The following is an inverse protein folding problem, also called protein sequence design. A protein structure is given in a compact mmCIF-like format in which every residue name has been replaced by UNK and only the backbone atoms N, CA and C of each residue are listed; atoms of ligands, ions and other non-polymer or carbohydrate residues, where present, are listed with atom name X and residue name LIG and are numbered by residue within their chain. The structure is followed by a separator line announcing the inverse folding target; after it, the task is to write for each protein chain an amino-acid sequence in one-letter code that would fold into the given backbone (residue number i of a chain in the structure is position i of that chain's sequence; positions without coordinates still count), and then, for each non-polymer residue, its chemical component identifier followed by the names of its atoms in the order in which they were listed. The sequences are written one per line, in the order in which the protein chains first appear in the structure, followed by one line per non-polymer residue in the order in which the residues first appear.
data_IF_767022933741
#
_entry.id   IF_767022933741
#
_cell.length_a   1.000
_cell.length_b   1.000
_cell.length_c   1.000
_cell.angle_alpha   90.00
_cell.angle_beta   90.00
_cell.angle_gamma   90.00
#
_symmetry.space_group_name_H-M   'P 1'
#
loop_
_entity.id
_entity.type
_entity.pdbx_description
1 polymer ?
#
# COMPACT_ATOMS: atom_id res chain seq x y z
N UNK A 1 -8.14 -11.74 12.41
CA UNK A 1 -6.86 -12.82 13.05
C UNK A 1 -5.48 -11.73 12.10
N UNK A 2 -4.01 -11.62 12.75
CA UNK A 2 -3.20 -11.05 11.68
C UNK A 2 -2.22 -12.36 11.24
N UNK A 3 -1.75 -12.01 10.25
CA UNK A 3 -1.08 -13.40 9.49
C UNK A 3 0.33 -13.61 10.22
N UNK A 4 0.30 -15.37 10.31
CA UNK A 4 1.75 -15.19 10.87
C UNK A 4 2.71 -15.00 9.85
N UNK A 5 3.83 -14.62 10.85
CA UNK A 5 4.77 -14.13 9.40
C UNK A 5 4.58 -13.86 8.31
N UNK A 6 3.64 -11.91 8.51
CA UNK A 6 3.04 -11.58 7.83
C UNK A 6 4.06 -10.76 6.83
N UNK A 7 5.33 -10.30 7.01
CA UNK A 7 6.31 -10.17 5.83
C UNK A 7 7.00 -10.87 5.03
N UNK A 8 7.08 -12.17 5.52
CA UNK A 8 8.00 -12.89 5.01
C UNK A 8 6.39 -13.96 3.90
N UNK A 9 5.36 -14.06 4.58
CA UNK A 9 4.34 -14.27 3.54
C UNK A 9 4.06 -13.17 2.36
N UNK A 10 3.88 -11.71 2.93
CA UNK A 10 3.53 -10.68 1.83
C UNK A 10 4.61 -10.54 0.55
N UNK A 11 5.77 -10.82 0.97
CA UNK A 11 7.38 -10.82 0.23
C UNK A 11 7.42 -11.63 -0.75
N UNK A 12 6.91 -13.02 -0.39
CA UNK A 12 6.80 -14.21 -1.07
C UNK A 12 6.33 -14.50 -2.52
N UNK A 13 5.53 -13.77 -2.83
CA UNK A 13 4.64 -13.21 -4.03
C UNK A 13 4.54 -12.13 -4.27
N UNK A 14 5.17 -10.82 -3.61
CA UNK A 14 4.49 -9.56 -3.76
C UNK A 14 4.76 -9.04 -5.29
N UNK A 15 5.94 -9.19 -6.30
CA UNK A 15 6.49 -8.96 -7.40
C UNK A 15 5.15 -9.60 -8.51
N UNK A 16 4.56 -11.40 -8.24
CA UNK A 16 3.87 -11.71 -9.03
C UNK A 16 3.28 -11.24 -9.18
N UNK A 17 2.33 -11.00 -8.01
CA UNK A 17 0.69 -9.81 -8.09
C UNK A 17 1.04 -8.33 -8.27
N UNK A 18 2.07 -7.58 -8.49
CA UNK A 18 2.49 -6.54 -8.94
C UNK A 18 2.95 -6.45 -10.54
N UNK A 19 2.05 -6.69 -11.51
CA UNK A 19 2.63 -7.02 -13.15
C UNK A 19 1.62 -5.70 -13.70
N UNK A 20 0.84 -5.18 -13.94
CA UNK A 20 -0.18 -4.46 -14.26
C UNK A 20 0.37 -2.85 -14.35
N UNK A 21 1.00 -2.82 -15.22
CA UNK A 21 2.04 -1.35 -15.68
C UNK A 21 1.35 -0.21 -14.98
N UNK A 22 -0.30 -0.19 -14.86
CA UNK A 22 -0.81 1.51 -14.40
C UNK A 22 -1.06 0.83 -12.97
N UNK A 23 -1.21 -0.45 -12.39
CA UNK A 23 -0.88 -1.08 -10.90
C UNK A 23 0.12 -0.60 -10.00
N UNK A 24 1.46 -0.85 -10.73
CA UNK A 24 2.86 -0.42 -10.00
C UNK A 24 2.96 1.05 -10.21
N UNK A 25 2.77 2.33 -11.55
CA UNK A 25 2.53 3.91 -11.45
C UNK A 25 1.20 4.16 -10.87
N UNK A 26 0.53 3.71 -10.00
CA UNK A 26 -0.43 3.72 -9.76
C UNK A 26 0.13 3.63 -8.08
N UNK A 27 0.48 2.55 -7.56
CA UNK A 27 1.48 2.07 -6.21
C UNK A 27 2.92 3.37 -6.05
N UNK A 28 3.18 3.37 -7.14
CA UNK A 28 4.05 4.40 -7.09
C UNK A 28 4.40 5.78 -6.42
N UNK A 29 2.63 6.46 -6.51
CA UNK A 29 2.62 7.37 -5.91
C UNK A 29 1.85 7.54 -4.72
N UNK A 30 0.66 6.50 -4.57
CA UNK A 30 0.12 6.42 -3.77
C UNK A 30 0.74 6.27 -2.68
N UNK A 31 1.69 4.93 -2.44
CA UNK A 31 2.21 4.82 -1.04
C UNK A 31 2.60 6.06 -0.98
N UNK A 32 3.67 7.02 -1.18
CA UNK A 32 3.82 8.22 -0.57
C UNK A 32 2.84 8.93 0.04
N UNK A 33 1.71 8.93 -0.86
CA UNK A 33 0.68 10.26 -0.28
C UNK A 33 0.09 9.45 0.44
N UNK A 34 0.12 8.16 0.83
CA UNK A 34 -0.30 7.30 2.32
C UNK A 34 0.59 7.67 3.60
N UNK A 35 1.51 7.43 3.12
CA UNK A 35 3.06 7.70 3.83
C UNK A 35 2.69 9.43 4.77
N UNK A 36 2.78 9.94 3.53
CA UNK A 36 2.61 11.85 4.04
C UNK A 36 1.00 11.20 4.61
N UNK A 37 0.19 11.38 4.43
CA UNK A 37 -1.34 11.61 5.09
C UNK A 37 -1.17 11.00 6.34
N UNK A 38 -0.58 9.82 6.51
CA UNK A 38 -0.71 8.84 7.78
C UNK A 38 0.02 9.81 9.10
N UNK A 39 1.50 10.39 8.13
CA UNK A 39 2.24 11.29 9.53
C UNK A 39 1.74 12.85 9.51
N UNK A 40 0.78 13.11 8.72
CA UNK A 40 0.24 14.46 9.17
C UNK A 40 -1.32 14.50 9.95
N UNK A 41 -1.79 13.10 9.53
CA UNK A 41 -2.72 12.80 10.95
C UNK A 41 -2.03 12.20 12.63
N UNK A 42 -0.92 11.89 12.40
CA UNK A 42 -0.39 11.40 13.64
C UNK A 42 0.21 13.06 14.21
N UNK A 43 0.30 13.91 13.69
CA UNK A 43 1.23 15.41 14.20
C UNK A 43 -0.61 16.02 14.15
N UNK A 44 -1.55 15.44 13.48
CA UNK A 44 -2.71 16.31 14.00
C UNK A 44 -3.34 15.63 15.21
N UNK A 45 -3.07 14.81 15.61
CA UNK A 45 -3.22 14.24 16.89
C UNK A 45 -2.71 14.74 18.01
N UNK A 46 -1.37 15.05 17.91
CA UNK A 46 -0.36 15.42 18.61
C UNK A 46 -0.89 16.90 19.06
N UNK A 47 -1.04 17.46 18.13
CA UNK A 47 -1.26 18.82 18.20
C UNK A 47 -3.12 19.55 18.69
N UNK A 48 -3.65 18.79 18.35
CA UNK A 48 -5.00 18.83 18.42
C UNK A 48 -5.82 19.29 17.02
N UNK A 49 -5.18 19.02 16.21
CA UNK A 49 -5.43 20.11 15.10
C UNK A 49 -6.97 19.23 14.05
N UNK A 50 -8.10 19.44 14.46
CA UNK A 50 -9.13 19.03 13.57
C UNK A 50 -8.52 19.23 11.78
N UNK A 51 -8.77 20.06 11.61
CA UNK A 51 -8.56 20.56 10.11
C UNK A 51 -7.42 19.50 9.21
N UNK A 52 -6.34 19.48 10.14
CA UNK A 52 -4.83 18.52 9.34
C UNK A 52 -5.32 16.80 9.82
N UNK A 53 -6.30 16.66 11.01
CA UNK A 53 -6.97 15.11 11.20
C UNK A 53 -7.36 15.34 9.91
N UNK A 54 -8.64 15.81 9.28
CA UNK A 54 -9.83 15.47 8.18
C UNK A 54 -8.38 15.68 7.11
N UNK A 55 -7.43 16.38 6.56
CA UNK A 55 -6.83 16.54 5.75
C UNK A 55 -6.30 14.98 5.62
N UNK A 56 -5.04 14.68 6.69
CA UNK A 56 -4.61 13.31 6.96
C UNK A 56 -5.50 12.30 6.63
N UNK A 57 -6.98 11.92 7.30
CA UNK A 57 -7.73 11.30 6.71
C UNK A 57 -8.30 10.88 5.66
N UNK A 58 -8.76 12.28 4.31
CA UNK A 58 -8.82 12.41 3.39
C UNK A 58 -7.78 11.70 2.23
N UNK A 59 -6.55 12.16 2.26
CA UNK A 59 -5.18 11.96 2.20
C UNK A 59 -4.99 10.02 1.93
N UNK A 60 -5.37 9.15 2.94
CA UNK A 60 -4.97 8.10 3.80
C UNK A 60 -6.48 7.44 2.56
N UNK A 61 -7.70 7.88 2.54
CA UNK A 61 -9.03 7.58 2.00
C UNK A 61 -8.77 7.35 0.43
N UNK A 62 -8.09 8.34 0.04
CA UNK A 62 -7.33 8.52 -0.96
C UNK A 62 -6.65 7.86 -2.04
N UNK A 63 -5.46 7.77 -0.77
CA UNK A 63 -4.40 6.61 -1.24
C UNK A 63 -5.38 4.82 -1.19
N UNK A 64 -5.83 4.52 -0.07
CA UNK A 64 -6.59 3.41 -0.41
C UNK A 64 -7.46 3.13 -1.32
N UNK A 65 -8.27 3.91 -2.07
CA UNK A 65 -9.19 4.00 -3.14
C UNK A 65 -8.18 3.87 -4.43
N UNK A 66 -7.11 4.35 -4.49
CA UNK A 66 -6.06 4.76 -5.86
C UNK A 66 -5.63 2.94 -5.73
N UNK A 67 -5.25 2.52 -4.67
CA UNK A 67 -4.52 1.33 -4.27
C UNK A 67 -5.42 0.05 -4.74
N UNK A 68 -6.74 0.52 -4.23
CA UNK A 68 -7.44 -0.49 -4.95
C UNK A 68 -8.09 -0.73 -6.17
N UNK A 69 -8.13 0.47 -7.00
CA UNK A 69 -8.23 0.16 -8.07
C UNK A 69 -6.82 0.04 -8.99
N UNK A 70 -5.90 0.01 -8.50
CA UNK A 70 -4.70 -0.75 -9.06
C UNK A 70 -4.78 -1.89 -9.16
N UNK A 71 -5.05 -2.33 -7.79
CA UNK A 71 -5.07 -3.78 -7.33
C UNK A 71 -5.96 -5.00 -8.57
N UNK A 72 -7.32 -4.44 -8.68
CA UNK A 72 -8.17 -4.81 -9.53
C UNK A 72 -7.94 -5.08 -10.70
N UNK A 73 -6.41 -4.50 -11.51
CA UNK A 73 -6.25 -4.91 -12.99
C UNK A 73 -4.97 -6.07 -12.96
N UNK A 74 -4.73 -6.46 -11.88
CA UNK A 74 -3.73 -7.19 -11.38
C UNK A 74 -4.57 -8.69 -12.11
N UNK A 75 -3.99 -9.41 -13.04
CA UNK A 75 -4.30 -10.73 -13.62
C UNK A 75 -4.78 -11.37 -12.23
N UNK A 76 -3.57 -12.00 -11.09
CA UNK A 76 -3.54 -12.71 -9.84
C UNK A 76 -4.35 -11.18 -8.92
N UNK A 77 -5.47 -12.18 -8.63
CA UNK A 77 -6.41 -11.63 -7.30
C UNK A 77 -5.62 -11.61 -5.79
N UNK A 78 -5.62 -10.97 -5.19
CA UNK A 78 -4.67 -11.02 -3.75
C UNK A 78 -5.54 -11.52 -2.96
N UNK A 79 -5.13 -12.65 -2.17
CA UNK A 79 -5.76 -13.27 -1.43
C UNK A 79 -6.82 -12.57 0.06
N UNK A 80 -8.18 -13.08 -0.01
CA UNK A 80 -9.29 -12.58 0.89
C UNK A 80 -8.72 -11.92 2.17
N UNK A 81 -8.86 -11.00 2.84
CA UNK A 81 -8.96 -10.31 3.72
C UNK A 81 -9.72 -11.67 4.94
N UNK A 82 -9.10 -11.83 5.91
CA UNK A 82 -9.50 -12.87 7.01
C UNK A 82 -10.24 -11.78 7.68
N UNK A 83 -10.45 -10.54 7.68
CA UNK A 83 -11.08 -10.25 8.66
C UNK A 83 -10.31 -8.01 9.00
N UNK A 84 -10.73 -7.24 9.17
CA UNK A 84 -10.62 -5.71 9.39
C UNK A 84 -9.42 -6.18 9.88
N UNK A 85 -8.67 -6.75 10.46
CA UNK A 85 -7.40 -6.99 11.83
C UNK A 85 -6.20 -7.69 9.96
N UNK A 86 -6.33 -7.99 9.47
CA UNK A 86 -5.58 -8.90 8.44
C UNK A 86 -6.17 -7.50 7.21
N UNK A 87 -6.62 -7.18 7.09
CA UNK A 87 -6.45 -5.91 6.09
C UNK A 87 -5.66 -4.64 6.73
N UNK A 88 -5.56 -4.04 7.83
CA UNK A 88 -4.85 -3.16 8.46
C UNK A 88 -3.07 -3.53 8.78
N UNK A 89 -3.24 -4.80 9.02
CA UNK A 89 -1.84 -5.35 8.71
C UNK A 89 -0.94 -5.50 7.83
N UNK A 90 -1.61 -6.25 7.05
CA UNK A 90 -1.62 -6.13 5.22
C UNK A 90 -0.86 -5.09 5.10
N UNK A 91 -1.94 -3.84 4.66
CA UNK A 91 -1.94 -2.53 4.41
C UNK A 91 -0.95 -1.83 4.97
N UNK A 92 -0.47 -2.03 5.87
CA UNK A 92 0.23 -0.76 6.98
C UNK A 92 1.45 -1.53 6.49
N UNK A 93 2.19 -2.96 6.66
CA UNK A 93 2.97 -3.26 6.52
C UNK A 93 3.50 -3.59 5.00
N UNK A 94 2.70 -3.26 3.99
CA UNK A 94 2.76 -2.98 2.59
C UNK A 94 3.47 -1.49 2.36
N UNK A 95 2.31 -0.73 3.01
CA UNK A 95 3.18 0.50 2.31
C UNK A 95 4.15 1.43 3.55
N UNK A 96 4.79 0.23 4.56
CA UNK A 96 6.06 0.97 4.76
C UNK A 96 7.18 0.19 4.78
N UNK A 97 7.16 -1.23 4.71
CA UNK A 97 7.96 -2.38 4.86
C UNK A 97 7.99 -2.60 3.24
N UNK A 98 7.00 -3.44 2.67
CA UNK A 98 6.58 -4.03 1.20
C UNK A 98 6.89 -3.62 0.28
N UNK A 99 6.22 -2.35 0.08
CA UNK A 99 6.50 -1.55 -1.59
C UNK A 99 7.80 -1.07 -1.07
N UNK A 100 8.14 -0.46 -0.59
CA UNK A 100 9.47 0.35 -0.20
C UNK A 100 10.49 -0.29 -0.79
N UNK A 101 10.91 -1.81 0.15
CA UNK A 101 11.74 -3.20 -0.12
C UNK A 101 11.21 -3.43 -1.21
N UNK A 102 10.18 -3.72 -2.21
CA UNK A 102 10.28 -3.72 -3.64
C UNK A 102 10.67 -2.78 -4.73
N UNK A 103 10.51 -1.20 -4.62
CA UNK A 103 11.35 -0.34 -5.27
C UNK A 103 12.68 -0.51 -5.38
N UNK A 104 13.03 -0.34 -4.17
CA UNK A 104 14.72 -0.48 -3.63
C UNK A 104 15.62 -1.58 -3.90
N UNK A 105 14.50 -2.90 -3.87
CA UNK A 105 15.09 -4.17 -4.48
C UNK A 105 15.47 -4.31 -6.07
N UNK A 106 14.99 -3.14 -6.21
CA UNK A 106 14.84 -3.09 -8.20
C UNK A 106 13.77 -4.02 -8.33
N UNK A 107 12.79 -4.48 -7.89
CA UNK A 107 11.28 -5.29 -8.29
C UNK A 107 10.51 -4.54 -9.12
N UNK A 108 10.32 -3.32 -8.75
CA UNK A 108 9.33 -2.35 -9.16
C UNK A 108 9.75 -1.93 -10.44
N UNK A 109 11.36 -1.21 -10.53
CA UNK A 109 11.27 -1.51 -12.81
C UNK A 109 11.02 -2.08 -13.41
N UNK A 110 12.14 -3.68 -12.79
CA UNK A 110 12.04 -4.52 -13.43
C UNK A 110 10.71 -5.15 -13.63
N UNK A 111 9.02 -5.11 -12.75
CA UNK A 111 8.22 -5.41 -13.48
C UNK A 111 7.79 -4.40 -14.39
N UNK A 112 7.70 -2.98 -13.98
CA UNK A 112 7.25 -1.87 -14.90
C UNK A 112 7.93 -2.09 -16.13
N UNK A 113 9.54 -2.79 -16.31
CA UNK A 113 9.75 -3.09 -17.91
C UNK A 113 9.12 -3.82 -18.48
N UNK A 114 8.79 -4.98 -17.81
CA UNK A 114 8.18 -6.10 -18.34
C UNK A 114 6.55 -5.99 -18.54
N UNK A 115 6.02 -5.08 -18.11
CA UNK A 115 4.47 -4.71 -18.14
C UNK A 115 3.94 -4.88 -19.56
N UNK A 116 3.12 -5.82 -19.87
CA UNK A 116 2.34 -5.86 -20.76
C UNK A 116 1.30 -4.68 -20.79
#
# INVERSE_FOLDING_TARGET
MIRPRLLEWQWSDYSAKHRDRINLLLHIAAVPLFQIATIVLVVAVVTGSGYAAGLGGLGIGAAVVIQGRGHRRERERPTPFSGPADFVSRFLAEQWITFPRFVFSGGWAHNVSRSR
#
